data_IF_255203565766
#
_entry.id   IF_255203565766
#
_cell.length_a   1.000
_cell.length_b   1.000
_cell.length_c   1.000
_cell.angle_alpha   90.00
_cell.angle_beta   90.00
_cell.angle_gamma   90.00
#
_symmetry.space_group_name_H-M   'P 1'
#
loop_
_entity.id
_entity.type
_entity.pdbx_description
1 polymer ?
#
# COMPACT_ATOMS: atom_id res chain seq x y z
N UNK A 1 -3.39 -21.40 6.36
CA UNK A 1 -2.43 -20.63 7.21
C UNK A 1 -1.26 -21.72 6.88
N UNK A 2 0.33 -20.67 7.12
CA UNK A 2 1.22 -20.85 6.83
C UNK A 2 2.01 -21.07 7.98
N UNK A 3 2.81 -22.59 8.17
CA UNK A 3 3.73 -22.81 9.32
C UNK A 3 5.24 -22.49 8.62
N UNK A 4 6.14 -21.86 9.68
CA UNK A 4 7.50 -22.27 9.60
C UNK A 4 8.01 -23.00 10.68
N UNK A 5 7.96 -24.69 10.47
CA UNK A 5 8.10 -25.37 11.61
C UNK A 5 9.67 -25.63 11.76
N UNK A 6 10.67 -24.77 11.49
CA UNK A 6 12.29 -25.27 11.85
C UNK A 6 12.11 -23.89 13.35
N UNK A 7 11.25 -23.00 12.56
CA UNK A 7 11.36 -21.58 14.20
C UNK A 7 10.08 -21.68 14.75
N UNK A 8 9.04 -22.73 14.73
CA UNK A 8 7.75 -22.93 15.33
C UNK A 8 6.98 -22.34 15.37
N UNK A 9 7.01 -20.88 14.42
CA UNK A 9 5.83 -20.17 13.69
C UNK A 9 4.56 -20.82 13.40
N UNK A 10 3.34 -19.69 13.81
CA UNK A 10 2.30 -20.05 12.55
C UNK A 10 2.33 -18.80 11.86
N UNK A 11 1.63 -18.60 10.91
CA UNK A 11 1.32 -17.79 9.87
C UNK A 11 -0.31 -17.50 9.95
N UNK A 12 -0.87 -16.61 10.47
CA UNK A 12 -2.02 -15.60 9.63
C UNK A 12 -2.15 -14.60 8.66
N UNK A 13 -3.39 -14.46 8.04
CA UNK A 13 -3.53 -13.24 6.98
C UNK A 13 -3.90 -12.55 8.38
N UNK A 14 -3.53 -11.03 7.78
CA UNK A 14 -3.68 -9.85 8.15
C UNK A 14 -4.94 -9.39 7.74
N UNK A 15 -6.10 -9.34 8.18
CA UNK A 15 -7.75 -8.77 7.44
C UNK A 15 -7.29 -7.44 6.86
N UNK A 16 -7.51 -7.23 5.41
CA UNK A 16 -7.17 -6.13 4.34
C UNK A 16 -7.84 -4.59 4.88
N UNK A 17 -8.75 -4.76 5.74
CA UNK A 17 -8.92 -3.35 6.85
C UNK A 17 -8.40 -3.03 7.64
N UNK A 18 -7.66 -3.75 8.54
CA UNK A 18 -6.76 -3.48 9.30
C UNK A 18 -4.88 -2.58 8.76
N UNK A 19 -4.74 -3.79 7.09
CA UNK A 19 -4.08 -2.82 6.21
C UNK A 19 -4.24 -1.28 6.01
N UNK A 20 -5.22 -0.82 5.71
CA UNK A 20 -5.76 0.42 4.99
C UNK A 20 -5.79 0.96 6.07
N UNK A 21 -6.66 0.70 7.27
CA UNK A 21 -6.80 1.80 8.57
C UNK A 21 -5.40 2.08 9.12
N UNK A 22 -4.17 0.91 9.25
CA UNK A 22 -2.78 1.14 9.54
C UNK A 22 -2.22 2.49 8.73
N UNK A 23 -2.78 2.27 7.53
CA UNK A 23 -1.92 3.21 6.67
C UNK A 23 -2.67 4.86 6.86
N UNK A 24 -4.27 4.62 7.16
CA UNK A 24 -5.19 6.14 7.11
C UNK A 24 -4.43 6.97 8.24
N UNK A 25 -4.43 5.80 9.63
CA UNK A 25 -3.68 6.25 10.63
C UNK A 25 -2.46 7.42 10.76
N UNK A 26 -1.35 6.30 9.91
CA UNK A 26 -0.14 6.96 9.83
C UNK A 26 0.35 7.84 8.94
N UNK A 27 -1.06 7.82 8.09
CA UNK A 27 -0.71 9.45 7.11
C UNK A 27 -1.57 10.39 7.69
N UNK A 28 -2.25 10.59 8.20
CA UNK A 28 -3.05 11.28 9.41
C UNK A 28 -2.10 11.94 10.71
N UNK A 29 -1.36 10.96 11.34
CA UNK A 29 -0.15 11.25 12.13
C UNK A 29 1.01 11.97 11.06
N UNK A 30 1.38 11.84 9.96
CA UNK A 30 2.50 12.44 9.16
C UNK A 30 1.96 13.94 8.64
N UNK A 31 0.90 14.06 8.91
CA UNK A 31 -0.12 15.25 8.68
C UNK A 31 -0.47 16.22 9.56
N UNK A 32 0.20 15.87 11.20
CA UNK A 32 -0.45 16.13 12.08
C UNK A 32 0.87 17.37 12.74
N UNK A 33 0.79 18.10 13.70
CA UNK A 33 2.09 19.07 14.51
C UNK A 33 2.82 18.41 14.75
N UNK A 34 2.42 17.30 15.20
CA UNK A 34 3.36 16.17 16.29
C UNK A 34 4.20 15.49 15.63
N UNK A 35 3.69 15.00 14.12
CA UNK A 35 4.89 14.45 13.24
C UNK A 35 5.72 15.51 12.73
N UNK A 36 5.83 16.86 12.32
CA UNK A 36 6.66 17.72 12.03
C UNK A 36 7.61 18.26 13.59
N UNK A 37 6.87 18.30 15.03
CA UNK A 37 7.49 18.72 16.22
C UNK A 37 8.60 17.44 16.57
N UNK A 38 7.55 16.39 16.70
CA UNK A 38 9.12 15.29 16.81
C UNK A 38 10.13 14.67 16.10
N UNK A 39 10.50 15.46 14.94
CA UNK A 39 11.57 15.86 14.61
C UNK A 39 12.71 17.19 14.70
N UNK A 40 12.07 17.68 15.70
CA UNK A 40 12.53 18.46 16.27
C UNK A 40 13.71 18.77 17.28
N UNK A 41 14.64 19.30 17.35
CA UNK A 41 15.23 18.82 18.94
C UNK A 41 14.86 19.80 20.06
N UNK A 42 14.61 19.57 21.32
CA UNK A 42 15.25 18.21 21.46
C UNK A 42 14.19 16.99 21.69
N UNK A 43 14.80 15.92 21.39
CA UNK A 43 14.29 14.53 21.15
C UNK A 43 13.05 14.30 21.61
N UNK A 44 12.27 14.38 22.04
CA UNK A 44 10.71 13.63 23.03
C UNK A 44 10.33 12.49 21.90
N UNK A 45 9.79 11.72 23.35
CA UNK A 45 8.92 10.79 22.84
C UNK A 45 8.02 10.93 21.96
N UNK A 46 7.29 10.15 20.66
CA UNK A 46 6.75 10.78 19.87
C UNK A 46 5.34 9.41 19.92
N UNK A 47 4.53 10.40 19.87
CA UNK A 47 3.18 9.46 20.31
C UNK A 47 2.26 9.57 19.15
N UNK A 48 2.53 8.68 18.13
CA UNK A 48 1.70 8.06 17.61
C UNK A 48 -0.08 7.70 18.12
N UNK A 49 -1.31 7.31 16.88
CA UNK A 49 -2.44 6.79 17.32
C UNK A 49 -2.08 5.76 17.67
N UNK A 50 -0.74 4.68 17.40
CA UNK A 50 -1.26 3.20 17.93
C UNK A 50 -0.26 3.33 18.88
N UNK A 51 0.91 3.87 19.20
CA UNK A 51 1.90 3.54 20.20
C UNK A 51 2.83 5.29 20.26
N UNK A 52 3.57 5.00 21.30
CA UNK A 52 4.85 5.68 21.83
C UNK A 52 5.95 5.76 21.40
N UNK A 53 6.85 5.84 20.72
CA UNK A 53 7.88 6.00 20.26
C UNK A 53 8.96 6.79 21.03
N UNK A 54 10.04 5.78 22.06
CA UNK A 54 10.97 6.74 22.88
C UNK A 54 12.66 6.34 21.78
N UNK A 55 12.49 6.49 20.70
CA UNK A 55 13.65 6.35 20.14
C UNK A 55 13.99 7.56 18.96
N UNK A 56 15.13 7.43 18.35
CA UNK A 56 14.95 8.24 17.45
C UNK A 56 14.12 8.57 16.37
N UNK A 57 13.84 9.96 15.85
CA UNK A 57 12.73 9.91 14.94
C UNK A 57 12.86 9.52 13.46
N UNK A 58 13.96 9.95 13.25
CA UNK A 58 14.55 8.50 11.99
C UNK A 58 14.00 7.34 11.47
N UNK A 59 14.34 6.72 12.67
CA UNK A 59 13.84 5.14 12.91
C UNK A 59 12.49 5.10 12.90
N UNK A 60 11.52 5.95 13.77
CA UNK A 60 10.25 5.49 13.74
C UNK A 60 9.95 6.30 12.26
N UNK A 61 9.94 7.43 11.16
CA UNK A 61 10.08 7.29 9.94
C UNK A 61 9.91 6.26 9.14
N UNK A 62 11.65 5.76 9.28
CA UNK A 62 11.62 4.67 8.54
C UNK A 62 10.71 3.45 8.71
N UNK A 63 10.60 3.29 9.83
CA UNK A 63 9.14 1.98 9.97
C UNK A 63 8.06 2.44 9.76
N UNK A 64 7.58 3.90 9.47
CA UNK A 64 6.59 4.12 9.41
C UNK A 64 6.20 3.89 7.76
N UNK A 65 6.95 4.62 7.09
CA UNK A 65 7.32 4.19 5.73
C UNK A 65 7.31 2.61 5.46
N UNK A 66 8.26 1.57 5.61
CA UNK A 66 8.40 0.61 5.58
C UNK A 66 6.65 -0.29 5.40
N UNK A 67 6.12 0.30 7.17
CA UNK A 67 4.76 -0.31 7.52
C UNK A 67 3.85 0.10 6.01
N UNK A 68 3.99 1.10 5.60
CA UNK A 68 3.29 1.94 4.75
C UNK A 68 3.00 1.13 3.07
N UNK A 69 4.23 0.98 3.16
CA UNK A 69 4.65 0.16 1.67
C UNK A 69 4.38 -1.07 1.60
N UNK A 70 4.58 -2.15 3.11
CA UNK A 70 4.16 -3.58 3.09
C UNK A 70 2.63 -3.10 3.00
N UNK A 71 2.23 -2.24 3.59
CA UNK A 71 0.51 -2.18 3.99
C UNK A 71 -0.14 -2.62 2.10
N UNK A 72 0.59 -1.83 1.29
CA UNK A 72 0.08 -1.26 0.12
C UNK A 72 0.16 -3.04 -1.01
N UNK A 73 1.72 -3.12 -0.76
CA UNK A 73 1.85 -4.71 -1.45
C UNK A 73 1.20 -5.93 -0.84
N UNK A 74 1.04 -5.71 0.60
CA UNK A 74 -0.31 -6.85 0.97
C UNK A 74 -1.34 -6.59 0.78
N UNK A 75 -2.06 -5.39 0.46
CA UNK A 75 -3.64 -5.05 0.14
C UNK A 75 -3.91 -5.69 -0.77
N UNK A 76 -2.93 -5.05 -2.03
CA UNK A 76 -3.21 -5.66 -3.64
C UNK A 76 -3.60 -6.89 -3.82
N UNK A 77 -3.00 -7.85 -3.64
CA UNK A 77 -3.27 -9.38 -4.04
C UNK A 77 -4.61 -9.69 -3.04
N UNK A 78 -4.85 -8.96 -2.16
CA UNK A 78 -6.48 -9.45 -1.66
C UNK A 78 -7.42 -8.84 -2.11
N UNK A 79 -7.17 -7.52 -2.14
CA UNK A 79 -8.14 -6.80 -2.91
C UNK A 79 -8.28 -7.45 -4.77
N UNK A 80 -7.38 -7.96 -5.16
CA UNK A 80 -7.67 -8.85 -6.19
C UNK A 80 -8.29 -10.10 -6.59
N UNK A 81 -7.83 -10.79 -5.27
CA UNK A 81 -8.54 -11.66 -5.01
C UNK A 81 -9.82 -11.72 -4.95
N UNK A 82 -10.38 -10.56 -4.28
CA UNK A 82 -11.91 -10.46 -4.16
C UNK A 82 -12.83 -10.39 -5.74
N UNK A 83 -11.88 -9.06 -6.17
CA UNK A 83 -12.68 -8.71 -7.64
C UNK A 83 -12.73 -10.02 -8.37
N UNK A 84 -11.56 -10.80 -8.34
CA UNK A 84 -11.47 -11.57 -9.49
C UNK A 84 -12.72 -12.88 -8.71
N UNK A 85 -12.91 -13.00 -7.77
CA UNK A 85 -14.28 -13.76 -7.19
C UNK A 85 -15.55 -13.39 -7.84
N UNK A 86 -15.65 -11.72 -7.46
CA UNK A 86 -16.77 -10.72 -8.24
C UNK A 86 -17.34 -11.16 -9.73
N UNK A 87 -16.13 -11.17 -10.15
CA UNK A 87 -15.91 -11.09 -11.83
C UNK A 87 -16.16 -12.66 -12.42
N UNK A 88 -16.36 -13.68 -11.01
CA UNK A 88 -16.44 -14.95 -11.33
C UNK A 88 -15.34 -16.02 -11.90
N UNK A 89 -13.85 -15.33 -11.90
CA UNK A 89 -12.69 -15.82 -12.43
C UNK A 89 -11.95 -16.59 -11.11
N UNK A 90 -12.66 -17.70 -10.61
CA UNK A 90 -12.45 -18.27 -9.71
C UNK A 90 -11.23 -19.23 -9.87
N UNK A 91 -10.03 -19.58 -10.32
CA UNK A 91 -8.80 -20.39 -10.42
C UNK A 91 -8.20 -20.53 -9.26
N UNK A 92 -7.46 -21.49 -9.08
CA UNK A 92 -6.21 -22.12 -7.41
C UNK A 92 -5.60 -21.81 -8.42
N UNK A 93 -5.29 -21.67 -9.81
CA UNK A 93 -4.12 -21.60 -10.11
C UNK A 93 -3.69 -19.81 -10.11
N UNK A 94 -4.90 -18.82 -10.48
CA UNK A 94 -4.82 -17.41 -10.33
C UNK A 94 -4.18 -17.10 -9.00
N UNK A 95 -5.15 -17.84 -8.01
CA UNK A 95 -5.02 -17.37 -6.77
C UNK A 95 -3.64 -17.09 -6.45
N UNK A 96 -2.86 -19.12 -6.42
CA UNK A 96 -1.28 -18.81 -6.07
C UNK A 96 -0.54 -17.67 -6.92
N UNK A 97 -0.55 -17.86 -8.11
CA UNK A 97 0.12 -16.83 -8.81
C UNK A 97 0.10 -15.17 -7.92
N UNK A 98 -1.22 -14.74 -7.27
CA UNK A 98 -1.24 -13.94 -6.79
C UNK A 98 -0.77 -13.57 -5.54
N UNK A 99 -0.73 -14.71 -4.81
CA UNK A 99 0.23 -14.74 -3.83
C UNK A 99 1.68 -14.63 -3.95
N UNK A 100 2.20 -14.90 -5.25
CA UNK A 100 3.95 -15.18 -5.73
C UNK A 100 3.69 -14.31 -6.84
N UNK A 101 3.91 -12.51 -6.66
CA UNK A 101 3.56 -11.26 -7.64
C UNK A 101 5.36 -12.12 -8.72
N UNK A 102 6.13 -12.27 -8.16
CA UNK A 102 7.71 -12.97 -8.54
C UNK A 102 6.97 -14.32 -10.25
N UNK A 103 6.14 -14.75 -9.64
CA UNK A 103 5.40 -15.73 -10.57
C UNK A 103 5.25 -15.40 -11.92
N UNK A 104 5.64 -13.99 -12.47
CA UNK A 104 4.81 -13.31 -13.13
C UNK A 104 6.07 -13.25 -14.08
N UNK A 105 7.36 -13.40 -13.75
CA UNK A 105 8.37 -13.65 -14.99
C UNK A 105 8.97 -12.39 -15.23
N UNK A 106 8.46 -11.29 -14.77
CA UNK A 106 9.78 -9.95 -14.64
C UNK A 106 10.39 -9.93 -13.99
N UNK A 107 11.61 -9.05 -15.05
CA UNK A 107 12.60 -8.77 -13.70
C UNK A 107 12.41 -7.95 -12.86
N UNK A 108 10.84 -7.09 -13.29
CA UNK A 108 11.11 -5.85 -12.14
C UNK A 108 9.71 -5.94 -11.18
N UNK A 109 9.94 -5.79 -9.58
CA UNK A 109 9.11 -5.76 -8.46
C UNK A 109 7.85 -5.08 -9.10
N UNK A 110 7.86 -3.79 -9.44
CA UNK A 110 6.95 -3.28 -10.06
C UNK A 110 5.96 -3.83 -11.08
N UNK A 111 6.92 -4.55 -12.40
CA UNK A 111 6.04 -4.33 -13.03
C UNK A 111 5.15 -5.90 -12.63
N UNK A 112 5.71 -6.72 -12.13
CA UNK A 112 5.01 -7.43 -11.19
C UNK A 112 3.84 -7.95 -10.61
N UNK A 113 3.90 -6.36 -9.69
CA UNK A 113 3.10 -5.91 -8.56
C UNK A 113 1.62 -5.36 -9.36
N UNK A 114 2.07 -4.70 -10.07
CA UNK A 114 1.18 -3.18 -10.37
C UNK A 114 1.05 -3.19 -12.02
N UNK A 115 1.69 -4.05 -12.85
CA UNK A 115 0.99 -4.36 -14.08
C UNK A 115 0.14 -5.86 -14.16
N UNK A 116 1.51 -6.96 -14.34
CA UNK A 116 0.85 -8.38 -14.71
C UNK A 116 -0.12 -8.81 -13.92
N UNK A 117 0.11 -8.56 -12.58
CA UNK A 117 -0.24 -9.25 -11.29
C UNK A 117 -2.23 -8.85 -11.63
N UNK A 118 -2.37 -7.43 -11.66
CA UNK A 118 -4.18 -7.44 -12.15
C UNK A 118 -3.98 -7.18 -13.28
N UNK A 119 -3.28 -7.24 -14.61
CA UNK A 119 -3.63 -8.13 -15.70
C UNK A 119 -4.30 -8.73 -15.87
N UNK A 120 -3.48 -10.20 -14.62
CA UNK A 120 -4.06 -11.40 -14.76
C UNK A 120 -5.57 -11.71 -14.47
N UNK A 121 -5.83 -10.97 -13.56
CA UNK A 121 -7.49 -10.76 -13.10
C UNK A 121 -8.32 -9.99 -14.49
N UNK A 122 -8.25 -8.68 -14.79
CA UNK A 122 -8.32 -8.58 -15.54
C UNK A 122 -7.27 -7.25 -16.23
N UNK A 123 -7.38 -7.12 -17.52
CA UNK A 123 -6.53 -5.39 -18.18
C UNK A 123 -6.53 -4.13 -17.66
N UNK A 124 -8.29 -4.12 -17.86
CA UNK A 124 -8.46 -2.75 -17.57
C UNK A 124 -8.16 -2.75 -15.71
N UNK A 125 -7.50 -3.51 -14.60
CA UNK A 125 -6.98 -3.58 -13.54
C UNK A 125 -5.72 -3.27 -13.51
N UNK A 126 -4.68 -2.64 -14.69
CA UNK A 126 -3.14 -2.68 -14.67
C UNK A 126 -3.18 -1.00 -14.53
N UNK A 127 -2.29 -1.09 -13.25
CA UNK A 127 -2.13 0.46 -13.07
C UNK A 127 -1.56 1.32 -14.29
N UNK A 128 -0.52 0.29 -15.01
CA UNK A 128 0.11 0.66 -16.41
C UNK A 128 -0.90 1.37 -17.23
N UNK A 129 -1.81 0.64 -17.22
CA UNK A 129 -3.15 0.71 -18.83
C UNK A 129 -3.57 2.25 -17.69
N UNK A 130 -4.52 1.98 -16.27
CA UNK A 130 -5.10 3.31 -15.60
C UNK A 130 -4.67 4.61 -15.80
N UNK A 131 -3.56 4.15 -15.12
CA UNK A 131 -2.59 5.73 -15.15
C UNK A 131 -1.20 5.52 -14.66
N UNK A 132 -0.74 5.88 -16.07
CA UNK A 132 1.04 5.55 -16.65
C UNK A 132 1.79 6.59 -16.01
N UNK A 133 1.21 8.08 -15.54
CA UNK A 133 2.13 8.73 -14.72
C UNK A 133 2.48 8.15 -13.18
N UNK A 134 1.11 7.33 -12.59
CA UNK A 134 1.38 7.27 -11.05
C UNK A 134 2.30 5.35 -11.49
N UNK A 135 2.09 4.65 -12.45
CA UNK A 135 2.93 3.74 -12.59
C UNK A 135 4.66 4.07 -12.70
N UNK A 136 5.13 5.07 -13.80
CA UNK A 136 6.21 5.49 -13.92
C UNK A 136 6.89 6.09 -12.64
N UNK A 137 6.22 6.71 -11.58
CA UNK A 137 6.79 7.42 -10.62
C UNK A 137 6.68 6.02 -9.35
N UNK A 138 6.31 4.92 -9.42
CA UNK A 138 6.22 3.95 -8.75
C UNK A 138 7.41 3.22 -8.87
N UNK A 139 7.70 3.20 -10.38
CA UNK A 139 9.37 2.74 -10.71
C UNK A 139 9.93 3.63 -10.28
N UNK A 140 9.90 5.01 -10.36
CA UNK A 140 11.12 5.98 -9.41
C UNK A 140 11.51 5.41 -8.11
N UNK A 141 10.37 5.54 -7.39
CA UNK A 141 9.71 5.17 -5.45
C UNK A 141 10.52 4.07 -5.39
N UNK A 142 10.04 2.91 -6.32
CA UNK A 142 10.53 1.98 -6.09
C UNK A 142 12.31 1.96 -5.70
N UNK A 143 13.09 2.33 -6.92
CA UNK A 143 14.21 2.40 -6.98
C UNK A 143 15.18 3.53 -5.91
N UNK A 144 14.34 4.58 -5.13
CA UNK A 144 14.67 5.45 -4.81
C UNK A 144 14.39 5.42 -3.64
N UNK A 145 13.51 4.87 -3.17
CA UNK A 145 12.56 4.51 -1.71
C UNK A 145 12.85 3.33 -1.17
N UNK A 146 11.61 2.34 -1.72
CA UNK A 146 11.50 1.28 -1.30
C UNK A 146 12.30 0.32 -1.22
N UNK A 147 13.41 0.07 -2.71
CA UNK A 147 14.27 -0.82 -2.56
C UNK A 147 15.80 -0.39 -1.53
N UNK A 148 16.06 0.67 -1.39
CA UNK A 148 17.05 1.60 -0.20
C UNK A 148 16.54 1.09 1.11
N UNK A 149 15.53 1.40 1.55
CA UNK A 149 15.10 1.00 2.95
C UNK A 149 14.28 -0.81 3.46
N UNK A 150 14.21 -1.41 2.11
CA UNK A 150 14.19 -2.79 1.94
C UNK A 150 15.47 -4.07 2.17
N UNK A 151 16.75 -2.52 1.97
CA UNK A 151 17.96 -3.34 2.16
C UNK A 151 18.96 -2.53 3.11
N UNK A 152 18.19 -1.81 3.96
CA UNK A 152 19.14 -2.30 5.40
C UNK A 152 19.33 -0.40 5.48
N UNK A 153 18.48 0.55 4.54
CA UNK A 153 19.29 2.01 4.80
C UNK A 153 17.97 2.34 5.40
N UNK A 154 18.40 3.79 6.62
CA UNK A 154 17.23 4.27 6.98
C UNK A 154 17.45 5.47 6.76
N UNK A 155 16.61 6.59 6.80
CA UNK A 155 16.26 7.89 6.65
C UNK A 155 17.22 8.92 7.16
N UNK A 156 18.19 9.38 6.37
CA UNK A 156 19.09 10.36 7.37
C UNK A 156 18.46 12.09 7.21
N UNK A 157 18.25 12.49 8.48
CA UNK A 157 17.76 13.76 8.99
C UNK A 157 15.81 14.06 7.84
N UNK A 158 15.46 13.34 8.39
CA UNK A 158 14.04 12.79 7.83
C UNK A 158 13.39 14.69 7.67
N UNK A 159 13.03 15.04 6.55
CA UNK A 159 11.69 16.24 6.84
C UNK A 159 10.66 15.94 6.14
N UNK A 160 9.78 16.51 7.09
CA UNK A 160 8.53 16.32 7.21
C UNK A 160 7.36 16.44 5.97
N UNK A 161 7.90 17.25 5.03
CA UNK A 161 7.62 17.38 3.72
C UNK A 161 7.94 16.71 2.71
N UNK A 162 8.89 16.27 2.84
CA UNK A 162 9.62 14.97 1.92
C UNK A 162 8.73 13.69 2.84
N UNK A 163 8.31 13.41 3.85
CA UNK A 163 7.43 12.15 3.80
C UNK A 163 6.58 12.19 3.71
N UNK A 164 5.86 13.04 3.43
CA UNK A 164 4.56 13.67 3.30
C UNK A 164 4.45 13.45 2.01
N UNK A 165 5.49 14.16 0.97
CA UNK A 165 5.14 13.33 -0.35
C UNK A 165 5.39 11.94 -0.89
N UNK A 166 6.63 11.00 -0.11
CA UNK A 166 5.92 9.72 -0.08
C UNK A 166 5.22 9.23 0.07
N UNK A 167 4.44 9.43 0.83
CA UNK A 167 3.75 8.89 2.22
C UNK A 167 2.08 8.98 0.64
N UNK A 168 1.79 10.44 0.03
CA UNK A 168 1.26 11.04 -1.25
C UNK A 168 1.17 9.78 -1.92
N UNK A 169 2.66 9.60 -2.45
CA UNK A 169 2.66 7.99 -3.56
C UNK A 169 1.53 7.25 -3.24
N UNK A 170 1.95 6.51 -2.01
CA UNK A 170 1.52 5.23 -1.32
C UNK A 170 -0.16 5.41 -1.40
N UNK A 171 -0.37 7.12 -0.85
CA UNK A 171 -2.26 6.83 -0.63
C UNK A 171 -2.72 6.77 -2.51
N UNK A 172 -2.00 7.66 -3.32
CA UNK A 172 -2.29 7.15 -4.36
C UNK A 172 -2.78 5.70 -5.32
N UNK A 173 -1.42 4.90 -4.99
CA UNK A 173 -1.48 3.74 -5.08
C UNK A 173 -2.83 3.04 -4.28
N UNK A 174 -3.08 3.19 -2.94
CA UNK A 174 -4.65 2.66 -2.25
C UNK A 174 -5.61 2.91 -3.40
N UNK A 175 -5.51 4.45 -3.72
CA UNK A 175 -7.17 4.90 -4.18
C UNK A 175 -6.65 4.45 -5.95
N UNK A 176 -5.99 4.66 -6.53
CA UNK A 176 -5.91 3.40 -7.39
C UNK A 176 -6.64 2.20 -7.57
N UNK A 177 -6.29 1.00 -6.12
CA UNK A 177 -7.31 -0.06 -5.83
C UNK A 177 -8.06 0.12 -5.58
N UNK A 178 -8.70 1.37 -4.61
CA UNK A 178 -9.75 1.46 -4.17
C UNK A 178 -11.23 2.16 -5.64
N UNK A 179 -10.11 2.71 -6.89
CA UNK A 179 -11.14 2.88 -7.79
C UNK A 179 -11.66 1.48 -8.37
N UNK A 180 -11.29 0.68 -8.36
CA UNK A 180 -11.95 -0.65 -8.48
C UNK A 180 -12.44 -1.63 -7.40
N UNK A 181 -11.80 -1.67 -6.22
CA UNK A 181 -11.98 -2.45 -5.11
C UNK A 181 -12.67 -1.37 -4.03
N UNK A 182 -13.71 -1.83 -3.46
CA UNK A 182 -14.93 -1.41 -2.64
C UNK A 182 -13.97 -1.86 -1.04
N UNK A 183 -13.38 -1.14 -0.40
CA UNK A 183 -13.40 -1.58 0.72
C UNK A 183 -14.52 -1.66 1.72
N UNK A 184 -15.26 -0.59 1.55
CA UNK A 184 -16.88 -0.90 2.83
C UNK A 184 -17.51 -2.18 2.28
N UNK A 185 -17.15 -2.73 1.23
CA UNK A 185 -17.61 -4.36 1.29
C UNK A 185 -16.80 -5.56 2.05
N UNK A 186 -15.70 -5.11 2.46
CA UNK A 186 -15.11 -5.56 3.59
C UNK A 186 -15.72 -5.66 4.82
N UNK A 187 -16.11 -4.36 4.95
CA UNK A 187 -16.35 -3.63 6.10
C UNK A 187 -18.20 -3.49 6.61
N UNK A 188 -18.89 -4.25 5.29
CA UNK A 188 -20.10 -4.94 5.66
C UNK A 188 -20.54 -6.18 6.32
N UNK A 189 -19.68 -6.83 6.57
CA UNK A 189 -19.55 -7.13 7.92
C UNK A 189 -19.05 -7.16 9.54
N UNK A 190 -19.05 -5.87 9.44
CA UNK A 190 -18.90 -5.00 10.57
C UNK A 190 -19.01 -3.53 10.54
N UNK A 191 -20.07 -2.74 10.35
CA UNK A 191 -20.37 -1.65 10.61
C UNK A 191 -19.01 -0.16 9.81
N UNK A 192 -19.33 0.30 8.52
CA UNK A 192 -18.27 1.52 8.05
C UNK A 192 -18.09 2.86 8.83
N UNK A 193 -16.89 3.15 8.41
CA UNK A 193 -15.84 3.91 8.59
C UNK A 193 -15.99 4.70 7.23
N UNK A 194 -16.67 6.20 7.26
CA UNK A 194 -16.77 7.18 6.13
C UNK A 194 -15.61 7.89 6.85
N UNK A 195 -14.51 7.94 6.06
CA UNK A 195 -13.59 9.16 5.62
C UNK A 195 -12.32 8.86 4.34
N UNK A 196 -12.24 9.86 3.86
CA UNK A 196 -12.07 10.73 2.52
C UNK A 196 -12.42 9.42 1.25
N UNK A 197 -13.46 10.16 0.90
CA UNK A 197 -13.81 10.34 -0.71
C UNK A 197 -13.17 11.60 -1.24
N UNK A 198 -11.74 11.77 -1.87
CA UNK A 198 -11.45 12.12 -2.89
C UNK A 198 -12.18 11.62 -4.17
N UNK A 199 -13.05 11.93 -4.66
CA UNK A 199 -13.88 11.14 -5.87
C UNK A 199 -13.46 12.39 -6.80
N UNK A 200 -12.32 11.75 -7.65
CA UNK A 200 -12.03 12.26 -9.11
C UNK A 200 -13.23 11.62 -10.00
N UNK A 201 -13.92 12.71 -10.87
CA UNK A 201 -15.11 12.46 -11.57
C UNK A 201 -14.94 11.19 -12.51
N UNK A 202 -15.78 9.72 -13.00
CA UNK A 202 -15.87 9.32 -13.96
C UNK A 202 -15.88 10.20 -15.42
N UNK A 203 -14.63 10.00 -15.82
CA UNK A 203 -14.38 10.59 -17.08
C UNK A 203 -15.35 10.11 -18.42
N UNK A 204 -15.92 10.70 -18.88
CA UNK A 204 -17.05 10.49 -19.96
C UNK A 204 -16.74 9.77 -21.10
N UNK A 205 -17.70 8.70 -21.38
CA UNK A 205 -17.60 8.46 -22.95
C UNK A 205 -17.36 9.61 -23.85
N UNK A 206 -16.44 9.24 -24.74
CA UNK A 206 -16.87 10.12 -25.87
C UNK A 206 -16.17 8.74 -26.49
N UNK A 207 -17.07 8.10 -27.24
CA UNK A 207 -18.29 8.99 -28.41
C UNK A 207 -17.51 8.51 -29.93
N UNK A 208 -17.25 7.48 -30.20
CA UNK A 208 -17.41 7.28 -31.54
C UNK A 208 -17.94 8.25 -32.49
N UNK A 209 -17.80 8.96 -34.01
CA UNK A 209 -18.14 8.24 -35.17
C UNK A 209 -16.70 7.20 -35.33
#
# INVERSE_FOLDING_TARGET
MRAAPTFGLKFDNIPLINLRMEFNQTYKFLHSPEAADGLRPPIKPIRTNLFIWGGMPNDLMTLLLQRAILGVEAYLPGALKHTSAVLGNISKELWEKLDRPFSFRSKSAVANIYHHMPEAVHPELSLRHLDQPLYEATIAFYREVRNPIFHGQLLSDPDISNLQAAFLHVARLYEWIDYWFDPEKLVKGGKAFSGVHLRYPKGASNGAP
#
